data_IF_154476043858
#
_entry.id   IF_154476043858
#
_cell.length_a   1.000
_cell.length_b   1.000
_cell.length_c   1.000
_cell.angle_alpha   90.00
_cell.angle_beta   90.00
_cell.angle_gamma   90.00
#
_symmetry.space_group_name_H-M   'P 1'
#
loop_
_entity.id
_entity.type
_entity.pdbx_description
1 polymer ?
#
# COMPACT_ATOMS: atom_id res chain seq x y z
N UNK A 1 26.89 -2.75 16.30
CA UNK A 1 26.68 -1.37 16.55
C UNK A 1 24.96 -2.12 16.07
N UNK A 2 24.27 -2.41 17.61
CA UNK A 2 22.45 -2.29 17.97
C UNK A 2 22.21 -1.08 16.91
N UNK A 3 21.41 -1.17 16.24
CA UNK A 3 20.08 0.29 15.80
C UNK A 3 19.04 -0.29 15.84
N UNK A 4 18.66 -0.59 17.14
CA UNK A 4 17.13 -0.56 18.11
C UNK A 4 16.23 0.52 16.71
N UNK A 5 15.12 -0.41 16.31
CA UNK A 5 14.37 0.64 15.05
C UNK A 5 13.10 1.57 16.49
N UNK A 6 12.86 2.63 16.09
CA UNK A 6 12.31 3.55 17.05
C UNK A 6 11.16 2.76 17.38
N UNK A 7 9.86 2.58 18.48
CA UNK A 7 9.06 1.97 18.41
C UNK A 7 8.05 3.25 18.10
N UNK A 8 6.79 2.50 18.27
CA UNK A 8 5.58 3.25 17.18
C UNK A 8 5.38 4.35 18.19
N UNK A 9 5.37 4.52 19.14
CA UNK A 9 4.95 5.82 20.19
C UNK A 9 6.49 7.05 19.72
N UNK A 10 7.09 6.75 19.60
CA UNK A 10 9.04 7.58 19.12
C UNK A 10 8.28 8.00 17.40
N UNK A 11 7.68 7.05 16.88
CA UNK A 11 7.80 7.77 15.71
C UNK A 11 6.34 8.63 15.49
N UNK A 12 5.88 7.90 15.80
CA UNK A 12 4.22 9.49 16.57
C UNK A 12 4.88 10.62 17.09
N UNK A 13 5.38 10.40 17.84
CA UNK A 13 6.15 11.63 19.00
C UNK A 13 6.96 12.89 17.51
N UNK A 14 8.26 11.88 16.97
CA UNK A 14 9.16 12.42 15.75
C UNK A 14 8.64 13.13 14.34
N UNK A 15 7.12 12.66 14.32
CA UNK A 15 6.76 13.25 13.29
C UNK A 15 5.73 14.19 13.51
N UNK A 16 4.96 14.23 14.51
CA UNK A 16 4.11 15.45 15.40
C UNK A 16 5.51 16.97 15.58
N UNK A 17 6.62 16.39 16.05
CA UNK A 17 7.39 17.60 16.35
C UNK A 17 8.41 18.06 14.88
N UNK A 18 8.28 16.92 14.28
CA UNK A 18 8.79 17.19 12.54
C UNK A 18 7.76 18.42 11.60
N UNK A 19 6.46 18.48 12.00
CA UNK A 19 5.28 19.38 11.38
C UNK A 19 5.25 20.45 12.47
N UNK A 20 5.69 20.49 14.03
CA UNK A 20 5.70 21.57 14.41
C UNK A 20 7.20 22.75 14.37
N UNK A 21 8.19 21.96 13.91
CA UNK A 21 9.43 22.27 13.59
C UNK A 21 9.05 22.99 12.20
N UNK A 22 8.55 22.47 11.43
CA UNK A 22 8.12 22.98 9.95
C UNK A 22 7.44 24.16 9.94
N UNK A 23 6.34 24.27 10.87
CA UNK A 23 5.68 25.21 10.84
C UNK A 23 6.38 26.26 11.72
N UNK A 24 6.39 26.22 12.60
CA UNK A 24 7.90 27.73 13.16
C UNK A 24 8.74 27.87 11.94
N UNK A 25 9.44 27.09 11.38
CA UNK A 25 10.18 27.78 10.19
C UNK A 25 9.85 28.44 9.24
N UNK A 26 8.32 27.89 8.88
CA UNK A 26 7.34 28.81 7.87
C UNK A 26 6.77 30.06 8.61
N UNK A 27 6.32 29.91 10.04
CA UNK A 27 6.00 31.42 10.87
C UNK A 27 7.27 32.60 10.77
N UNK A 28 8.58 31.58 10.78
CA UNK A 28 9.88 32.44 11.14
C UNK A 28 10.23 33.35 9.90
N UNK A 29 9.74 32.38 8.66
CA UNK A 29 10.67 32.91 7.10
C UNK A 29 9.24 33.78 6.58
N UNK A 30 7.68 33.74 6.92
CA UNK A 30 6.85 34.85 6.27
C UNK A 30 6.94 35.86 7.27
N UNK A 31 8.04 36.32 8.60
CA UNK A 31 7.57 36.99 9.45
C UNK A 31 7.79 38.35 8.77
N UNK A 32 7.42 39.05 9.46
CA UNK A 32 7.60 40.76 8.15
C UNK A 32 8.51 41.75 9.65
N UNK A 33 8.21 40.98 11.37
CA UNK A 33 8.64 41.34 12.43
C UNK A 33 9.07 40.08 13.16
N UNK A 34 10.48 40.26 14.17
CA UNK A 34 11.08 39.20 14.76
C UNK A 34 9.55 38.51 15.90
N UNK A 35 9.45 37.51 16.22
CA UNK A 35 8.70 36.79 16.89
C UNK A 35 8.98 36.09 18.37
N UNK A 36 8.70 36.58 19.54
CA UNK A 36 9.14 36.11 20.90
C UNK A 36 8.88 34.49 20.76
N UNK A 37 9.03 33.48 21.83
CA UNK A 37 9.00 32.46 22.18
C UNK A 37 7.51 32.50 22.72
N UNK A 38 7.30 33.13 23.06
CA UNK A 38 5.78 33.62 23.85
C UNK A 38 4.62 33.90 22.74
N UNK A 39 5.07 34.36 21.71
CA UNK A 39 4.57 34.39 20.56
C UNK A 39 4.49 33.14 20.02
N UNK A 40 5.21 32.64 19.30
CA UNK A 40 5.30 31.66 18.82
C UNK A 40 5.07 30.23 19.20
N UNK A 41 4.88 29.93 20.87
CA UNK A 41 3.80 29.23 21.63
C UNK A 41 2.60 29.09 21.31
N UNK A 42 1.74 30.24 21.47
CA UNK A 42 0.95 30.72 21.17
C UNK A 42 -0.02 30.66 19.63
N UNK A 43 1.10 30.85 18.59
CA UNK A 43 0.65 30.45 17.26
C UNK A 43 0.83 28.71 16.96
N UNK A 44 1.26 28.14 17.52
CA UNK A 44 1.48 26.48 17.52
C UNK A 44 0.57 25.85 18.55
N UNK A 45 0.20 26.32 19.67
CA UNK A 45 -0.67 25.95 20.31
C UNK A 45 0.28 24.48 20.87
N UNK A 46 1.19 25.01 21.51
CA UNK A 46 2.49 24.54 22.61
C UNK A 46 2.98 25.03 23.37
N UNK A 47 3.67 24.48 24.47
CA UNK A 47 4.36 24.96 25.14
C UNK A 47 5.91 25.70 25.18
N UNK A 48 6.11 27.23 25.59
CA UNK A 48 7.23 27.93 25.82
C UNK A 48 8.36 27.07 25.49
N UNK A 49 8.92 25.42 26.77
CA UNK A 49 9.64 24.65 26.89
C UNK A 49 9.86 24.22 25.87
N UNK A 50 8.95 23.42 24.85
CA UNK A 50 9.20 22.69 23.18
C UNK A 50 9.51 23.70 22.08
N UNK A 51 9.01 24.96 22.18
CA UNK A 51 9.61 25.82 21.26
C UNK A 51 10.68 25.95 21.15
N UNK A 52 11.44 26.46 22.48
CA UNK A 52 12.97 26.76 22.81
C UNK A 52 13.67 25.46 22.44
N UNK A 53 13.14 24.08 22.71
CA UNK A 53 13.99 22.48 21.97
C UNK A 53 13.66 22.66 20.64
N UNK A 54 12.92 23.48 20.14
CA UNK A 54 12.93 23.08 18.64
C UNK A 54 13.22 24.61 17.90
N UNK A 55 13.90 25.54 18.38
CA UNK A 55 14.24 26.63 17.61
C UNK A 55 16.75 26.36 18.15
N UNK A 56 16.47 25.37 19.16
CA UNK A 56 17.79 24.78 19.42
C UNK A 56 17.85 23.60 18.36
N UNK A 57 16.91 23.00 17.84
CA UNK A 57 17.01 21.68 16.71
C UNK A 57 17.61 22.63 15.46
N UNK A 58 16.29 23.78 14.92
CA UNK A 58 16.50 24.16 13.48
C UNK A 58 17.23 25.24 13.92
N UNK A 59 18.06 25.91 15.12
CA UNK A 59 19.38 26.86 14.90
C UNK A 59 20.47 25.91 14.19
N UNK A 60 20.72 24.77 14.23
CA UNK A 60 21.85 23.56 13.21
C UNK A 60 21.96 24.02 12.41
N UNK A 61 20.91 23.99 11.52
CA UNK A 61 20.91 23.49 10.05
C UNK A 61 19.93 24.77 9.86
N UNK A 62 19.18 25.75 10.25
CA UNK A 62 19.16 27.00 9.55
C UNK A 62 19.82 28.53 10.66
N UNK A 63 20.28 29.42 9.38
CA UNK A 63 20.46 30.14 9.92
C UNK A 63 19.64 31.29 10.70
N UNK A 64 19.35 30.73 12.00
CA UNK A 64 18.21 31.52 12.77
C UNK A 64 19.30 32.65 13.37
N UNK A 65 18.72 33.75 13.51
CA UNK A 65 19.10 35.09 13.60
C UNK A 65 18.18 35.45 15.17
N UNK A 66 19.14 35.37 16.46
CA UNK A 66 18.61 35.72 17.72
C UNK A 66 18.98 37.21 18.02
N UNK A 67 17.72 37.83 18.08
CA UNK A 67 17.70 39.69 18.62
C UNK A 67 17.53 39.53 19.62
N UNK A 68 18.16 40.71 20.35
CA UNK A 68 17.75 41.13 22.04
C UNK A 68 16.74 42.32 21.97
N UNK A 69 15.45 41.79 22.25
CA UNK A 69 14.17 43.43 22.11
C UNK A 69 14.44 43.65 23.82
N UNK A 70 15.27 44.32 23.95
CA UNK A 70 15.52 45.02 25.58
C UNK A 70 15.72 44.13 26.51
N UNK A 71 15.99 44.86 27.79
CA UNK A 71 16.41 43.92 28.81
C UNK A 71 16.41 42.07 29.13
N UNK A 72 15.48 41.44 28.70
CA UNK A 72 15.31 40.10 28.86
C UNK A 72 14.57 39.69 27.79
N UNK A 73 14.72 39.85 26.45
CA UNK A 73 13.22 39.42 25.49
C UNK A 73 14.27 39.20 24.04
N UNK A 74 14.32 37.69 24.00
CA UNK A 74 15.08 37.18 22.89
C UNK A 74 13.42 37.42 21.64
N UNK A 75 14.15 37.27 20.30
CA UNK A 75 13.23 37.42 19.54
C UNK A 75 13.61 36.71 18.19
N UNK A 76 13.07 35.77 17.43
CA UNK A 76 14.08 35.13 16.66
C UNK A 76 13.38 35.42 14.97
N UNK A 77 13.73 35.70 13.98
CA UNK A 77 13.78 35.54 12.59
C UNK A 77 14.76 34.28 12.06
N UNK A 78 14.42 34.55 10.32
CA UNK A 78 15.54 33.29 9.53
C UNK A 78 16.40 34.57 8.90
N UNK A 79 17.24 35.00 9.05
CA UNK A 79 18.12 35.27 7.41
C UNK A 79 16.79 35.62 6.34
N UNK A 80 17.58 37.41 5.68
CA UNK A 80 16.73 36.53 4.55
C UNK A 80 16.86 36.25 3.07
N UNK A 81 18.18 35.38 3.40
CA UNK A 81 19.43 34.38 2.08
C UNK A 81 18.63 33.29 1.96
N UNK A 82 17.57 32.71 3.43
CA UNK A 82 16.81 31.66 3.23
C UNK A 82 15.26 32.04 2.69
N UNK A 83 14.98 32.67 2.03
CA UNK A 83 13.47 33.30 1.39
C UNK A 83 13.03 31.67 0.22
N UNK A 84 14.01 31.18 0.10
CA UNK A 84 14.07 30.13 -1.23
C UNK A 84 13.56 29.21 -0.47
N UNK A 85 12.80 28.65 0.84
CA UNK A 85 12.19 27.59 1.18
C UNK A 85 10.87 27.89 -0.03
N UNK A 86 11.02 27.34 -0.97
CA UNK A 86 10.10 27.46 -2.12
C UNK A 86 8.65 26.88 -1.42
N UNK A 87 7.51 27.31 -1.07
CA UNK A 87 6.72 26.41 -0.51
C UNK A 87 6.10 25.41 -1.55
N UNK A 88 6.61 24.05 -0.90
CA UNK A 88 5.95 22.74 -1.62
C UNK A 88 4.31 23.52 -2.02
N UNK A 89 4.30 23.44 -3.31
CA UNK A 89 2.77 23.99 -3.63
C UNK A 89 2.42 22.83 -5.02
N UNK A 90 0.94 22.82 -3.60
CA UNK A 90 0.56 20.97 -4.64
C UNK A 90 -0.90 22.29 -5.41
N UNK A 91 -0.83 22.02 -6.77
CA UNK A 91 -2.11 22.33 -7.59
C UNK A 91 -3.71 21.32 -6.68
N UNK A 92 -4.55 21.78 -6.99
CA UNK A 92 -5.74 21.16 -6.97
C UNK A 92 -5.77 19.59 -7.04
N UNK A 93 -5.50 19.48 -8.57
CA UNK A 93 -5.73 18.19 -9.11
C UNK A 93 -4.60 17.03 -8.48
N UNK A 94 -3.22 17.68 -7.94
CA UNK A 94 -2.33 17.11 -7.54
C UNK A 94 -2.68 16.18 -5.89
N UNK A 95 -3.24 17.38 -4.99
CA UNK A 95 -4.15 17.26 -3.52
C UNK A 95 -5.42 15.81 -3.83
N UNK A 96 -6.28 15.90 -5.27
CA UNK A 96 -6.84 15.31 -5.63
C UNK A 96 -6.37 13.59 -5.80
N UNK A 97 -5.01 14.13 -6.27
CA UNK A 97 -4.43 12.80 -7.06
C UNK A 97 -3.99 11.56 -5.68
N UNK A 98 -3.43 12.26 -4.42
CA UNK A 98 -3.13 11.84 -3.53
C UNK A 98 -3.79 11.52 -2.37
N UNK A 99 -4.95 12.58 -2.43
CA UNK A 99 -6.35 12.24 -1.23
C UNK A 99 -6.70 10.45 -2.03
N UNK A 100 -7.18 10.46 -3.38
CA UNK A 100 -7.28 9.32 -4.05
C UNK A 100 -6.72 8.05 -3.77
N UNK A 101 -5.22 8.24 -3.51
CA UNK A 101 -4.10 7.29 -3.73
C UNK A 101 -4.28 6.61 -2.10
N UNK A 102 -4.53 7.61 -1.43
CA UNK A 102 -4.64 7.41 0.12
C UNK A 102 -6.00 6.52 0.31
N UNK A 103 -7.13 6.66 -0.71
CA UNK A 103 -8.63 6.69 -0.20
C UNK A 103 -8.35 4.88 -0.88
N UNK A 104 -7.41 4.71 -1.99
CA UNK A 104 -7.42 3.68 -2.39
C UNK A 104 -6.76 2.28 -1.73
N UNK A 105 -5.69 2.85 -0.52
CA UNK A 105 -4.52 2.58 0.33
C UNK A 105 -5.55 2.43 1.45
N UNK A 106 -6.72 2.85 1.41
CA UNK A 106 -7.47 2.46 2.62
C UNK A 106 -7.63 0.91 3.28
N UNK A 107 -7.48 -0.03 2.60
CA UNK A 107 -7.92 -1.03 2.49
C UNK A 107 -6.47 -1.89 3.23
N UNK A 108 -5.17 -1.04 3.20
CA UNK A 108 -4.19 -1.70 3.84
C UNK A 108 -4.17 -1.29 4.95
N UNK A 109 -5.23 -0.57 6.23
CA UNK A 109 -5.83 -0.74 7.46
C UNK A 109 -5.13 -1.48 8.50
N UNK A 110 -4.73 -1.18 9.32
CA UNK A 110 -4.27 -1.98 9.97
C UNK A 110 -2.78 -2.31 10.15
N UNK A 111 -1.69 -2.30 8.68
CA UNK A 111 -0.63 -2.61 8.56
C UNK A 111 0.51 -1.36 8.90
N UNK A 112 1.75 -1.55 8.86
CA UNK A 112 2.69 -0.41 8.88
C UNK A 112 2.65 1.05 7.85
N UNK A 113 2.37 0.17 6.85
CA UNK A 113 2.38 0.54 5.19
C UNK A 113 1.37 1.95 5.32
N UNK A 114 0.35 1.75 5.66
CA UNK A 114 -0.53 1.83 6.04
C UNK A 114 -0.63 3.52 6.99
N UNK A 115 0.02 3.25 8.39
CA UNK A 115 0.27 4.52 8.98
C UNK A 115 1.58 5.09 8.63
N UNK A 116 2.62 4.89 7.95
CA UNK A 116 3.46 5.55 7.30
C UNK A 116 3.21 6.44 6.15
N UNK A 117 2.26 5.61 5.28
CA UNK A 117 1.23 6.84 4.78
C UNK A 117 0.22 7.94 5.21
N UNK A 118 -0.67 7.51 6.29
CA UNK A 118 -1.49 8.26 6.90
C UNK A 118 -0.20 9.51 7.63
N UNK A 119 0.97 9.03 8.39
CA UNK A 119 2.17 10.04 8.41
C UNK A 119 2.45 10.78 7.78
N UNK A 120 2.91 10.50 6.65
CA UNK A 120 3.21 11.50 5.08
C UNK A 120 2.60 12.37 4.58
N UNK A 121 0.93 11.83 4.61
CA UNK A 121 -0.16 12.83 4.39
C UNK A 121 -0.43 13.96 5.61
N UNK A 122 -0.38 13.68 6.49
CA UNK A 122 0.00 14.43 8.06
C UNK A 122 0.73 15.65 7.75
N UNK A 123 2.27 15.11 7.43
CA UNK A 123 3.50 15.77 6.94
C UNK A 123 2.93 16.63 6.17
N UNK A 124 2.52 16.30 4.34
CA UNK A 124 1.79 17.40 3.78
C UNK A 124 0.99 18.12 3.91
N UNK A 125 -0.26 18.18 4.94
CA UNK A 125 -0.96 18.83 5.44
C UNK A 125 -0.55 19.88 6.23
N UNK A 126 0.89 19.60 6.82
CA UNK A 126 1.97 20.73 7.48
C UNK A 126 1.88 21.91 6.79
N UNK A 127 2.57 21.73 5.17
CA UNK A 127 3.21 22.42 4.47
C UNK A 127 1.83 23.18 3.58
N UNK A 128 0.60 22.36 3.63
CA UNK A 128 -0.29 23.23 2.81
C UNK A 128 -0.85 24.16 3.52
N UNK A 129 -1.38 25.38 2.89
CA UNK A 129 -2.06 26.92 3.74
C UNK A 129 -3.01 26.56 4.04
N UNK A 130 -3.66 27.49 4.86
CA UNK A 130 -4.77 27.07 5.31
C UNK A 130 -6.50 26.82 4.70
N UNK A 131 -6.30 27.66 3.20
CA UNK A 131 -6.92 27.44 2.22
C UNK A 131 -6.96 26.37 1.60
N UNK A 132 -5.82 25.50 1.31
CA UNK A 132 -5.63 24.01 0.75
C UNK A 132 -6.55 22.91 1.84
N UNK A 133 -5.68 23.36 3.06
CA UNK A 133 -6.27 22.29 3.98
C UNK A 133 -7.94 22.01 4.08
N UNK A 134 -8.74 23.40 3.68
CA UNK A 134 -9.76 23.42 3.83
C UNK A 134 -10.51 22.51 2.17
N UNK A 135 -9.74 22.48 1.22
CA UNK A 135 -9.81 21.96 0.00
C UNK A 135 -9.25 20.51 -0.04
N UNK A 136 -8.73 20.26 1.23
CA UNK A 136 -8.86 18.58 1.42
C UNK A 136 -10.08 18.10 2.30
N UNK A 137 -10.43 19.05 3.20
CA UNK A 137 -11.34 18.31 3.60
C UNK A 137 -12.67 18.44 2.66
N UNK A 138 -12.86 19.07 1.71
CA UNK A 138 -13.90 18.84 0.40
C UNK A 138 -13.88 17.69 -0.42
N UNK A 139 -12.48 17.60 -0.78
CA UNK A 139 -11.89 16.46 -1.44
C UNK A 139 -12.33 15.05 -1.18
N UNK A 140 -12.69 15.11 0.25
CA UNK A 140 -13.10 13.78 1.30
C UNK A 140 -14.46 13.35 0.76
N UNK A 141 -15.16 14.73 0.01
CA UNK A 141 -16.89 13.94 -0.43
C UNK A 141 -16.87 13.93 -1.42
N UNK A 142 -15.62 14.36 -2.34
CA UNK A 142 -15.63 13.95 -3.70
C UNK A 142 -15.06 12.27 -4.16
N UNK A 143 -14.35 11.66 -3.15
CA UNK A 143 -14.04 10.38 -3.37
C UNK A 143 -14.34 9.13 -2.10
N UNK A 144 -15.29 8.02 -2.45
CA UNK A 144 -15.20 7.74 -1.14
C UNK A 144 -15.08 6.30 -1.85
N UNK A 145 -13.54 5.39 -0.89
CA UNK A 145 -13.02 4.09 -1.41
C UNK A 145 -14.25 3.28 -0.96
N UNK A 146 -14.72 1.99 -1.73
CA UNK A 146 -15.22 0.95 -1.42
C UNK A 146 -14.23 -0.07 -1.70
N UNK A 147 -14.69 -0.80 -0.72
CA UNK A 147 -13.27 -2.45 -0.99
C UNK A 147 -14.26 -3.28 -0.40
N UNK A 148 -14.73 -4.01 -0.93
CA UNK A 148 -15.43 -5.57 -0.64
C UNK A 148 -15.00 -6.47 0.42
N UNK A 149 -15.11 -6.23 1.65
CA UNK A 149 -13.95 -6.87 2.55
C UNK A 149 -13.00 -6.40 2.56
N UNK A 150 -12.39 -6.95 3.99
CA UNK A 150 -10.70 -6.56 4.23
C UNK A 150 -10.30 -7.24 5.23
N UNK A 151 -8.88 -7.57 4.95
CA UNK A 151 -8.41 -8.36 6.69
C UNK A 151 -7.82 -7.55 7.55
N UNK A 152 -7.60 -7.65 8.31
CA UNK A 152 -7.68 -7.02 9.79
C UNK A 152 -5.84 -7.31 9.78
N UNK A 153 -4.54 -6.56 9.94
CA UNK A 153 -3.39 -7.23 10.15
C UNK A 153 -2.95 -6.28 10.68
N UNK A 154 -3.75 -6.32 12.05
CA UNK A 154 -3.31 -5.43 13.18
C UNK A 154 -2.38 -5.94 14.46
N UNK A 155 -2.84 -7.66 14.26
CA UNK A 155 -2.02 -8.62 15.02
C UNK A 155 -0.35 -8.69 14.22
N UNK A 156 -0.64 -8.80 12.61
CA UNK A 156 0.56 -8.99 11.87
C UNK A 156 1.55 -7.75 11.69
N UNK A 157 1.35 -6.90 12.40
CA UNK A 157 2.53 -5.54 11.82
C UNK A 157 3.94 -5.97 12.38
N UNK A 158 4.22 -6.52 13.08
CA UNK A 158 5.92 -6.99 13.55
C UNK A 158 6.41 -7.43 12.33
N UNK A 159 5.87 -8.73 11.81
CA UNK A 159 6.11 -9.50 11.01
C UNK A 159 5.86 -9.18 9.23
N UNK A 160 4.76 -7.77 8.86
CA UNK A 160 4.71 -7.01 8.07
C UNK A 160 6.29 -6.29 8.13
N UNK A 161 6.33 -5.52 9.04
CA UNK A 161 7.86 -4.73 9.22
C UNK A 161 9.40 -5.97 9.09
N UNK A 162 9.38 -6.94 9.63
CA UNK A 162 10.26 -8.10 9.73
C UNK A 162 10.46 -8.25 7.95
N UNK A 163 9.45 -8.81 7.08
CA UNK A 163 8.80 -9.58 5.89
C UNK A 163 9.89 -8.29 4.71
N UNK A 164 9.83 -6.88 5.37
CA UNK A 164 10.03 -5.57 4.09
C UNK A 164 11.57 -5.61 4.67
N UNK A 165 12.16 -5.73 5.67
CA UNK A 165 13.11 -5.84 5.73
C UNK A 165 14.04 -6.73 5.42
N UNK A 166 13.64 -7.80 5.59
CA UNK A 166 13.88 -9.22 5.04
C UNK A 166 14.18 -9.42 3.50
N UNK A 167 13.19 -8.82 2.78
CA UNK A 167 13.14 -8.57 1.15
C UNK A 167 14.66 -6.89 0.81
N UNK A 168 14.20 -6.16 1.58
CA UNK A 168 15.09 -5.34 0.79
C UNK A 168 16.79 -5.61 1.08
N UNK A 169 16.76 -6.58 2.65
CA UNK A 169 18.26 -7.28 2.61
C UNK A 169 18.29 -8.31 2.07
N UNK A 170 17.68 -8.84 1.73
CA UNK A 170 18.01 -10.54 0.88
C UNK A 170 18.19 -11.47 2.40
N UNK A 171 17.32 -11.21 3.17
CA UNK A 171 17.69 -12.53 4.18
C UNK A 171 16.29 -13.57 4.00
N UNK A 172 17.43 -14.82 4.92
CA UNK A 172 16.20 -16.11 4.50
C UNK A 172 15.30 -15.68 6.06
N UNK A 173 14.24 -15.78 6.08
CA UNK A 173 13.47 -15.98 7.34
C UNK A 173 12.96 -17.30 7.49
N UNK A 174 12.57 -17.52 8.63
CA UNK A 174 11.54 -18.74 8.80
C UNK A 174 10.30 -18.75 9.17
N UNK A 175 9.35 -18.83 8.31
CA UNK A 175 8.19 -18.62 8.41
C UNK A 175 6.99 -19.69 8.68
N UNK A 176 6.52 -19.49 10.04
CA UNK A 176 5.83 -20.33 10.31
C UNK A 176 4.06 -20.10 9.61
N UNK A 177 3.50 -20.70 8.74
CA UNK A 177 2.41 -20.61 8.14
C UNK A 177 1.37 -22.02 7.94
N UNK A 178 0.47 -21.66 7.70
CA UNK A 178 -0.71 -22.59 8.16
C UNK A 178 -1.77 -21.81 6.80
N UNK A 179 -1.23 -23.45 5.89
CA UNK A 179 -2.63 -23.56 4.88
C UNK A 179 -3.70 -23.56 5.27
N UNK A 180 -4.58 -23.65 4.56
CA UNK A 180 -6.46 -23.77 4.07
C UNK A 180 -6.28 -24.92 4.87
N UNK A 181 -7.31 -25.09 5.92
CA UNK A 181 -7.28 -26.75 6.82
C UNK A 181 -6.12 -27.31 6.72
N UNK A 182 -4.90 -27.00 6.87
CA UNK A 182 -3.67 -27.55 7.35
C UNK A 182 -3.37 -27.07 9.05
N UNK A 183 -2.24 -27.87 9.79
CA UNK A 183 -1.68 -27.60 10.59
C UNK A 183 -0.73 -26.58 10.05
N UNK A 184 -0.42 -25.74 11.04
CA UNK A 184 0.66 -24.42 11.29
C UNK A 184 1.96 -25.06 11.09
N UNK A 185 3.14 -24.57 9.91
CA UNK A 185 4.46 -25.76 9.47
C UNK A 185 5.13 -24.35 9.52
N UNK A 186 6.42 -24.96 10.08
CA UNK A 186 7.61 -23.77 9.68
C UNK A 186 8.23 -24.19 8.13
N UNK A 187 8.49 -23.12 7.34
CA UNK A 187 8.60 -22.95 6.35
C UNK A 187 10.18 -22.11 6.18
N UNK A 188 11.68 -22.64 5.68
CA UNK A 188 12.74 -21.51 5.06
C UNK A 188 12.18 -21.01 4.13
N UNK A 189 12.47 -19.69 3.91
CA UNK A 189 11.69 -18.67 2.81
C UNK A 189 12.89 -17.61 2.56
N UNK A 190 13.08 -17.88 1.12
CA UNK A 190 13.30 -16.59 0.80
C UNK A 190 12.10 -15.31 0.22
N UNK A 191 11.86 -14.54 0.72
CA UNK A 191 10.97 -13.85 0.45
C UNK A 191 11.52 -12.68 -0.44
N UNK A 192 10.80 -12.52 -1.55
CA UNK A 192 10.71 -11.77 -2.78
C UNK A 192 9.88 -10.31 -2.80
N UNK A 193 9.01 -10.62 -2.87
CA UNK A 193 7.45 -9.23 -2.98
C UNK A 193 6.78 -9.63 -1.98
N UNK A 194 6.01 -8.50 -1.97
CA UNK A 194 4.75 -8.51 -1.00
C UNK A 194 3.57 -7.40 -2.47
N UNK A 195 2.69 -8.62 -2.66
CA UNK A 195 1.67 -8.29 -3.06
C UNK A 195 0.16 -7.96 -3.23
N UNK A 196 -0.24 -6.92 -3.70
CA UNK A 196 -1.10 -6.31 -2.89
C UNK A 196 -2.16 -6.94 -3.70
N UNK A 197 -3.28 -7.74 -3.43
CA UNK A 197 -4.28 -7.99 -4.32
C UNK A 197 -5.86 -8.14 -3.82
N UNK A 198 -7.23 -8.09 -4.41
CA UNK A 198 -8.67 -8.47 -3.80
C UNK A 198 -8.67 -7.83 -2.54
N UNK A 199 -7.88 -6.63 -1.90
CA UNK A 199 -8.05 -6.73 -0.56
C UNK A 199 -7.34 -7.49 0.69
N UNK A 200 -6.40 -8.17 0.32
CA UNK A 200 -5.79 -8.78 0.99
C UNK A 200 -4.25 -8.46 0.56
N UNK A 201 -2.62 -8.95 1.69
CA UNK A 201 -1.88 -9.06 1.55
C UNK A 201 -1.11 -10.07 1.25
N UNK A 202 -0.31 -10.56 0.07
CA UNK A 202 0.23 -11.82 0.11
C UNK A 202 1.69 -12.24 -0.15
N UNK A 203 2.79 -12.88 0.50
CA UNK A 203 4.01 -12.99 0.19
C UNK A 203 4.07 -13.91 -0.70
N UNK A 204 5.31 -13.05 -1.75
CA UNK A 204 5.88 -14.58 -2.97
C UNK A 204 7.05 -15.08 -2.39
N UNK A 205 7.76 -15.66 -2.51
CA UNK A 205 8.28 -16.50 -1.50
C UNK A 205 8.95 -17.92 -2.17
N UNK A 206 10.56 -18.26 -2.87
CA UNK A 206 11.08 -19.02 -2.40
C UNK A 206 11.08 -19.90 -0.85
N UNK A 207 10.18 -21.33 -1.16
CA UNK A 207 10.49 -22.31 0.06
C UNK A 207 11.47 -22.76 -0.45
N UNK A 208 12.18 -23.29 1.22
CA UNK A 208 13.26 -24.22 0.91
C UNK A 208 14.31 -24.30 0.50
N UNK A 209 14.71 -25.05 -0.47
CA UNK A 209 15.42 -25.36 -1.44
C UNK A 209 15.08 -25.11 -3.49
N UNK A 210 13.99 -25.14 -3.34
CA UNK A 210 12.57 -24.68 -4.48
C UNK A 210 13.19 -23.22 -4.95
N UNK A 211 14.10 -23.76 -6.25
CA UNK A 211 13.37 -22.36 -7.03
C UNK A 211 12.09 -21.90 -7.84
N UNK A 212 10.76 -22.15 -7.02
CA UNK A 212 9.46 -22.34 -7.25
C UNK A 212 9.03 -20.93 -6.91
N UNK A 213 8.41 -20.03 -7.14
CA UNK A 213 7.37 -18.94 -6.17
C UNK A 213 6.42 -19.59 -5.43
N UNK A 214 6.12 -19.15 -4.30
CA UNK A 214 4.99 -19.64 -3.71
C UNK A 214 4.45 -18.30 -3.19
N UNK A 215 3.01 -17.91 -3.46
CA UNK A 215 1.81 -17.50 -2.73
C UNK A 215 1.69 -17.95 -1.36
N UNK A 216 1.66 -16.86 -0.52
CA UNK A 216 1.75 -17.39 1.22
C UNK A 216 0.69 -15.79 1.42
N UNK A 217 -0.61 -16.17 1.46
CA UNK A 217 -1.36 -15.34 2.07
C UNK A 217 -0.84 -14.78 3.83
N UNK A 218 -0.71 -13.74 3.69
CA UNK A 218 0.33 -12.97 4.83
C UNK A 218 -0.88 -13.23 6.12
N UNK A 219 -2.34 -12.98 5.73
CA UNK A 219 -2.96 -12.82 7.16
C UNK A 219 -2.76 -14.58 8.21
N UNK A 220 -2.24 -15.61 7.47
CA UNK A 220 -1.82 -16.96 7.51
C UNK A 220 -0.56 -17.11 7.90
N UNK A 221 0.40 -16.21 8.07
CA UNK A 221 1.85 -15.87 8.53
C UNK A 221 1.38 -15.74 10.24
N UNK A 222 1.93 -16.99 11.12
CA UNK A 222 1.40 -17.04 12.15
C UNK A 222 2.83 -16.12 13.01
N UNK A 223 4.27 -16.22 12.24
CA UNK A 223 5.42 -15.85 12.98
C UNK A 223 6.25 -15.79 11.95
N UNK A 224 7.43 -14.87 11.83
CA UNK A 224 8.61 -14.26 10.92
C UNK A 224 9.96 -14.20 12.21
N UNK A 225 10.72 -14.71 11.55
CA UNK A 225 11.67 -14.97 12.50
C UNK A 225 12.76 -14.59 11.33
N UNK A 226 13.89 -13.78 11.48
CA UNK A 226 14.45 -13.35 9.98
C UNK A 226 15.75 -13.79 10.57
N UNK A 227 16.95 -14.36 9.78
CA UNK A 227 17.82 -14.83 10.42
C UNK A 227 19.14 -14.32 9.35
N UNK A 228 20.43 -14.47 9.55
CA UNK A 228 21.77 -13.41 9.32
C UNK A 228 22.06 -14.02 8.09
N UNK A 229 21.20 -15.13 7.73
CA UNK A 229 21.72 -15.82 5.97
C UNK A 229 21.22 -15.09 5.21
N UNK A 230 22.25 -14.88 3.78
CA UNK A 230 21.39 -14.07 2.52
C UNK A 230 21.27 -14.67 1.74
N UNK A 231 20.09 -14.36 0.92
CA UNK A 231 19.94 -15.53 -0.18
C UNK A 231 20.46 -14.37 -1.66
N UNK A 232 21.16 -15.27 -2.60
CA UNK A 232 21.33 -14.85 -4.20
C UNK A 232 19.69 -14.47 -4.52
N UNK A 233 19.99 -13.45 -5.46
CA UNK A 233 18.28 -12.97 -5.81
C UNK A 233 18.40 -14.27 -7.06
N UNK A 234 17.02 -15.03 -6.44
CA UNK A 234 16.81 -15.77 -7.80
C UNK A 234 16.34 -15.38 -9.26
N UNK A 235 17.15 -15.95 -10.01
CA UNK A 235 16.94 -15.92 -11.70
C UNK A 235 15.55 -16.12 -12.28
N UNK A 236 14.54 -15.16 -11.31
CA UNK A 236 13.19 -15.43 -11.09
C UNK A 236 12.86 -14.05 -11.98
N UNK A 237 11.91 -13.75 -12.79
CA UNK A 237 11.29 -12.44 -12.81
C UNK A 237 10.14 -12.84 -12.01
N UNK A 238 9.63 -11.92 -11.16
CA UNK A 238 8.73 -11.84 -10.05
C UNK A 238 7.87 -11.08 -10.80
N UNK A 239 8.46 -10.07 -11.37
CA UNK A 239 7.45 -9.00 -12.22
C UNK A 239 6.54 -9.72 -13.58
N UNK A 240 7.12 -10.53 -14.40
CA UNK A 240 6.86 -11.63 -15.01
C UNK A 240 6.02 -12.39 -14.36
N UNK A 241 6.69 -13.27 -13.85
CA UNK A 241 5.39 -14.24 -12.70
C UNK A 241 3.81 -14.03 -12.59
N UNK A 242 4.22 -12.70 -11.99
CA UNK A 242 2.89 -12.01 -11.13
C UNK A 242 1.80 -11.84 -12.75
N UNK A 243 2.42 -10.89 -13.83
CA UNK A 243 2.21 -10.38 -14.84
C UNK A 243 1.45 -12.02 -15.57
N UNK A 244 1.71 -12.91 -15.68
CA UNK A 244 1.32 -14.20 -16.08
C UNK A 244 -0.04 -14.57 -15.23
N UNK A 245 -0.31 -14.24 -14.31
CA UNK A 245 -1.40 -14.69 -13.39
C UNK A 245 -2.70 -14.00 -13.52
N UNK A 246 -3.57 -14.90 -13.76
CA UNK A 246 -5.27 -14.65 -13.98
C UNK A 246 -5.64 -13.50 -12.50
N UNK A 247 -4.59 -13.45 -11.50
CA UNK A 247 -4.81 -13.23 -10.23
C UNK A 247 -3.52 -12.66 -9.58
N UNK A 248 -3.28 -14.08 -8.39
CA UNK A 248 -1.80 -13.61 -7.94
C UNK A 248 -1.36 -15.47 -7.82
N UNK A 249 -2.05 -16.29 -8.75
CA UNK A 249 -1.92 -17.91 -8.23
C UNK A 249 -1.24 -18.41 -9.24
N UNK A 250 -0.02 -18.29 -9.41
CA UNK A 250 0.82 -19.22 -11.10
C UNK A 250 0.91 -20.94 -10.51
N UNK A 251 0.74 -21.84 -11.87
CA UNK A 251 0.84 -22.97 -11.38
C UNK A 251 2.01 -23.49 -12.63
N UNK A 252 2.10 -24.69 -12.84
CA UNK A 252 3.67 -24.37 -13.96
C UNK A 252 3.11 -24.72 -15.70
N UNK A 253 1.69 -25.03 -15.79
CA UNK A 253 1.20 -25.22 -17.13
C UNK A 253 0.18 -24.35 -17.33
N UNK A 254 0.21 -23.71 -18.47
CA UNK A 254 -0.29 -22.31 -18.52
C UNK A 254 -1.67 -23.11 -19.80
N UNK A 255 -3.34 -23.11 -19.39
CA UNK A 255 -3.97 -23.50 -20.44
C UNK A 255 -4.16 -22.56 -21.90
N UNK A 256 -4.61 -22.70 -22.79
CA UNK A 256 -5.26 -21.63 -23.92
C UNK A 256 -6.52 -21.93 -23.28
N UNK A 257 -7.11 -20.43 -22.03
CA UNK A 257 -8.71 -20.42 -22.04
C UNK A 257 -9.26 -19.93 -23.07
N UNK A 258 -10.84 -20.43 -23.41
CA UNK A 258 -11.86 -19.93 -23.80
C UNK A 258 -12.87 -19.90 -22.97
N UNK A 259 -13.55 -18.25 -23.13
CA UNK A 259 -14.80 -18.14 -22.61
C UNK A 259 -16.01 -17.60 -23.22
N UNK A 260 -16.73 -17.61 -23.73
CA UNK A 260 -18.01 -17.18 -23.96
C UNK A 260 -18.98 -16.43 -22.94
N UNK A 261 -19.00 -14.99 -23.83
CA UNK A 261 -20.33 -13.82 -22.92
C UNK A 261 -21.37 -13.81 -23.77
N UNK A 262 -22.64 -14.33 -23.21
CA UNK A 262 -23.36 -13.57 -23.99
C UNK A 262 -23.61 -12.11 -24.24
N UNK A 263 -24.53 -12.03 -25.06
CA UNK A 263 -24.23 -10.58 -26.15
C UNK A 263 -24.67 -9.47 -24.65
N UNK A 264 -25.96 -9.95 -23.90
CA UNK A 264 -26.43 -9.32 -22.97
C UNK A 264 -25.20 -8.28 -21.74
N UNK A 265 -24.38 -8.90 -21.64
CA UNK A 265 -22.95 -8.86 -20.31
C UNK A 265 -22.37 -8.90 -21.56
N UNK A 266 -21.79 -9.28 -22.43
CA UNK A 266 -20.64 -8.68 -23.12
C UNK A 266 -19.77 -7.27 -22.84
N UNK A 267 -20.37 -6.62 -22.91
CA UNK A 267 -19.39 -5.02 -22.73
C UNK A 267 -18.85 -4.96 -20.92
N UNK A 268 -19.59 -5.76 -20.17
CA UNK A 268 -18.77 -5.77 -18.86
C UNK A 268 -17.27 -6.33 -18.60
N UNK A 269 -17.37 -7.02 -20.41
CA UNK A 269 -15.87 -8.01 -20.08
C UNK A 269 -15.25 -6.93 -21.08
N UNK A 270 -15.80 -6.43 -22.53
CA UNK A 270 -14.89 -5.55 -23.70
C UNK A 270 -14.34 -4.62 -22.63
N UNK A 271 -15.19 -3.34 -21.64
CA UNK A 271 -14.83 -2.34 -21.15
C UNK A 271 -13.49 -2.26 -20.08
N UNK A 272 -13.35 -3.71 -19.34
CA UNK A 272 -12.04 -3.68 -18.88
C UNK A 272 -10.85 -4.79 -19.74
N UNK A 273 -9.54 -4.59 -19.00
CA UNK A 273 -8.54 -5.17 -18.87
C UNK A 273 -8.75 -6.25 -17.83
N UNK A 274 -8.25 -7.49 -18.32
CA UNK A 274 -8.72 -8.55 -17.28
C UNK A 274 -7.16 -9.09 -17.05
N UNK A 275 -6.52 -9.41 -18.06
CA UNK A 275 -5.24 -10.25 -18.53
C UNK A 275 -4.40 -9.47 -19.67
N UNK A 276 -3.05 -9.75 -19.21
CA UNK A 276 -2.59 -9.41 -20.35
C UNK A 276 -2.38 -9.73 -22.13
N UNK A 277 -2.34 -11.15 -21.59
CA UNK A 277 -2.80 -12.04 -22.88
C UNK A 277 -4.15 -12.08 -23.57
N UNK A 278 -4.87 -11.23 -23.10
CA UNK A 278 -6.34 -11.58 -23.16
C UNK A 278 -6.70 -11.07 -24.86
N UNK A 279 -7.62 -11.88 -25.70
CA UNK A 279 -8.28 -11.88 -26.60
C UNK A 279 -9.47 -11.20 -26.73
N UNK A 280 -10.56 -10.50 -27.70
CA UNK A 280 -11.70 -10.40 -27.37
C UNK A 280 -11.96 -9.99 -28.60
N UNK A 281 -13.08 -10.82 -28.84
CA UNK A 281 -13.67 -10.68 -30.35
C UNK A 281 -15.38 -10.88 -30.47
N UNK A 282 -16.17 -9.97 -30.99
CA UNK A 282 -17.40 -9.74 -30.91
C UNK A 282 -17.95 -10.57 -32.40
N UNK A 283 -18.58 -11.61 -31.46
CA UNK A 283 -19.22 -12.76 -33.21
C UNK A 283 -20.33 -11.85 -33.82
N UNK A 284 -20.72 -12.56 -34.33
CA UNK A 284 -22.07 -11.57 -35.60
C UNK A 284 -23.23 -12.15 -34.23
N UNK A 285 -23.53 -12.86 -33.28
CA UNK A 285 -24.65 -13.26 -32.90
C UNK A 285 -24.65 -12.10 -31.46
N UNK A 286 -23.74 -11.32 -31.28
CA UNK A 286 -23.83 -10.45 -30.28
C UNK A 286 -22.55 -10.99 -28.94
N UNK A 287 -22.51 -11.98 -29.05
CA UNK A 287 -21.66 -12.79 -28.28
C UNK A 287 -20.23 -12.56 -27.97
N UNK A 288 -19.48 -12.15 -26.72
CA UNK A 288 -18.09 -12.41 -26.91
C UNK A 288 -17.36 -13.19 -26.95
N UNK A 289 -15.99 -13.85 -27.74
CA UNK A 289 -15.47 -14.11 -27.25
C UNK A 289 -14.14 -14.21 -27.18
N UNK A 290 -14.09 -14.37 -25.72
CA UNK A 290 -12.69 -14.18 -24.95
C UNK A 290 -11.87 -15.18 -25.01
N UNK A 291 -10.57 -15.20 -24.80
CA UNK A 291 -8.97 -15.99 -24.76
C UNK A 291 -8.20 -15.60 -23.80
N UNK A 292 -7.79 -16.13 -23.43
CA UNK A 292 -6.18 -15.94 -22.74
C UNK A 292 -5.47 -17.15 -22.22
N UNK A 293 -4.33 -16.95 -22.17
CA UNK A 293 -3.34 -18.00 -21.87
C UNK A 293 -3.22 -17.65 -20.36
N UNK A 294 -3.61 -18.71 -19.53
CA UNK A 294 -3.27 -18.76 -18.01
C UNK A 294 -3.13 -20.26 -17.34
N UNK A 295 -2.97 -20.32 -16.15
CA UNK A 295 -2.53 -21.76 -15.14
C UNK A 295 -3.28 -21.30 -14.12
N UNK A 296 -3.98 -20.46 -13.71
CA UNK A 296 -4.62 -20.15 -12.88
C UNK A 296 -6.19 -20.42 -12.15
N UNK A 297 -6.59 -22.05 -12.76
CA UNK A 297 -7.54 -22.53 -12.62
C UNK A 297 -8.66 -22.04 -11.59
N UNK A 298 -7.88 -21.83 -9.94
CA UNK A 298 -8.56 -21.36 -9.03
C UNK A 298 -9.24 -19.96 -9.15
N UNK A 299 -8.51 -19.34 -10.08
CA UNK A 299 -9.04 -17.79 -10.30
C UNK A 299 -9.98 -17.70 -11.19
N UNK A 300 -9.68 -18.27 -13.06
CA UNK A 300 -10.52 -18.20 -13.63
C UNK A 300 -12.09 -18.91 -13.46
N UNK A 301 -12.03 -20.07 -13.17
CA UNK A 301 -13.55 -20.57 -12.73
C UNK A 301 -14.53 -19.88 -11.90
N UNK A 302 -14.12 -19.35 -11.00
CA UNK A 302 -14.87 -18.81 -9.97
C UNK A 302 -15.14 -17.00 -10.64
N UNK A 303 -13.98 -16.62 -11.42
CA UNK A 303 -14.56 -15.64 -12.29
C UNK A 303 -15.69 -15.46 -13.41
N UNK A 304 -15.68 -16.71 -13.95
CA UNK A 304 -16.99 -16.94 -14.89
C UNK A 304 -17.90 -17.29 -14.45
N UNK A 305 -17.89 -18.02 -13.27
CA UNK A 305 -19.07 -17.95 -12.21
C UNK A 305 -19.47 -16.99 -12.02
N UNK A 306 -19.11 -15.56 -11.64
CA UNK A 306 -19.85 -14.06 -10.95
C UNK A 306 -21.35 -14.00 -12.01
N UNK A 307 -20.50 -14.46 -13.36
CA UNK A 307 -21.57 -13.85 -14.43
C UNK A 307 -22.74 -15.18 -14.67
N UNK A 308 -22.99 -15.98 -13.68
CA UNK A 308 -23.87 -16.69 -14.06
C UNK A 308 -24.49 -17.43 -15.00
N UNK A 309 -25.85 -17.81 -15.28
CA UNK A 309 -25.44 -18.18 -17.01
C UNK A 309 -25.24 -17.49 -17.78
N UNK A 310 -24.74 -16.63 -18.02
CA UNK A 310 -24.22 -15.57 -18.60
C UNK A 310 -23.18 -16.23 -19.72
N UNK A 311 -22.02 -16.73 -18.63
CA UNK A 311 -21.10 -16.77 -19.44
C UNK A 311 -20.44 -18.51 -19.23
N UNK A 312 -19.87 -19.02 -20.43
CA UNK A 312 -19.86 -20.62 -20.42
C UNK A 312 -18.34 -20.23 -20.72
N UNK A 313 -17.91 -21.40 -20.06
CA UNK A 313 -16.41 -21.34 -19.86
C UNK A 313 -16.15 -23.20 -20.91
N UNK A 314 -15.64 -22.68 -22.17
CA UNK A 314 -14.93 -23.32 -23.44
C UNK A 314 -14.13 -23.98 -23.25
N UNK A 315 -12.90 -23.83 -22.70
CA UNK A 315 -11.75 -24.48 -23.39
C UNK A 315 -10.91 -23.70 -22.08
N UNK A 316 -10.31 -24.59 -21.40
CA UNK A 316 -9.54 -26.14 -22.06
C UNK A 316 -11.08 -26.93 -21.42
N UNK A 317 -10.91 -28.30 -21.66
CA UNK A 317 -11.94 -29.44 -21.25
C UNK A 317 -11.86 -30.06 -19.60
N UNK A 318 -10.78 -29.85 -19.70
CA UNK A 318 -10.71 -30.12 -17.73
C UNK A 318 -11.13 -29.27 -17.05
N UNK A 319 -11.44 -27.98 -17.43
CA UNK A 319 -11.73 -26.74 -16.89
C UNK A 319 -13.16 -26.65 -16.97
N UNK A 320 -13.71 -27.12 -17.90
CA UNK A 320 -15.29 -27.13 -17.84
C UNK A 320 -15.61 -27.83 -17.12
N UNK A 321 -14.93 -29.39 -17.13
CA UNK A 321 -15.75 -30.23 -16.56
C UNK A 321 -15.52 -30.49 -14.69
N UNK A 322 -14.51 -29.85 -14.43
CA UNK A 322 -14.36 -28.97 -12.82
C UNK A 322 -15.34 -27.59 -12.81
N UNK A 323 -15.72 -26.60 -13.37
CA UNK A 323 -16.76 -25.60 -13.22
C UNK A 323 -17.98 -27.05 -13.32
N UNK A 324 -18.50 -27.79 -14.53
CA UNK A 324 -19.96 -28.28 -14.28
C UNK A 324 -19.84 -28.95 -13.18
N UNK A 325 -18.87 -29.88 -12.88
CA UNK A 325 -19.18 -30.61 -10.95
C UNK A 325 -19.35 -29.42 -9.99
N UNK A 326 -18.40 -28.35 -9.84
CA UNK A 326 -19.18 -27.32 -9.02
C UNK A 326 -20.92 -26.75 -8.99
N UNK A 327 -21.04 -26.71 -10.29
CA UNK A 327 -22.21 -26.31 -10.73
C UNK A 327 -23.45 -27.18 -10.13
N UNK A 328 -23.32 -28.85 -10.42
CA UNK A 328 -23.89 -29.98 -9.71
C UNK A 328 -23.98 -29.64 -8.40
N UNK A 329 -22.92 -29.54 -7.84
CA UNK A 329 -22.89 -29.71 -6.63
C UNK A 329 -23.43 -28.11 -5.79
N UNK A 330 -23.52 -26.98 -6.64
CA UNK A 330 -24.04 -26.25 -6.12
C UNK A 330 -25.66 -26.43 -5.98
N UNK A 331 -26.34 -26.54 -7.49
CA UNK A 331 -27.68 -27.24 -7.82
C UNK A 331 -28.00 -28.09 -6.89
N UNK A 332 -27.44 -29.33 -6.23
CA UNK A 332 -27.59 -30.56 -5.22
C UNK A 332 -28.02 -29.82 -3.64
N UNK A 333 -27.65 -28.35 -3.67
CA UNK A 333 -27.85 -27.35 -2.35
C UNK A 333 -28.94 -26.62 -2.64
N UNK A 334 -29.66 -26.37 -3.12
CA UNK A 334 -30.96 -25.52 -3.71
C UNK A 334 -32.07 -25.92 -4.08
N UNK A 335 -32.05 -27.62 -4.19
CA UNK A 335 -32.53 -28.77 -5.29
C UNK A 335 -33.09 -29.70 -4.38
#
# INVERSE_FOLDING_TARGET
>A
MSSSTPKLNERRADSQQLVRQWALLRLLADATEPYSVKQLAEQLNTSKATIERDLATLERDFALVEESAGKQKKVYRIDHKIRALESITFGTTELLSIYAAQASLSALAGTPLHDDLVAVMTKIRGFLSPRHNGGLQALSRVFVPHARGHVDYGAQREQIDDVVDAIARRRICLITYQAAGKEPREHRARPLKLVWHRSALYLLACLGEHQRITTLAFHRIHEVKTTDEEFAQPRLDVDAHVSKAFGIFVSDEEEDVEILFDAEIAWKVEERTHHPSEQKERLPDGRLRYRIRSSARWEVIPWVQTFGPYAELVAPASWREALRANLEAMQAKYG
#
